data_IF_977786107269
#
_entry.id   IF_977786107269
#
_cell.length_a   1.000
_cell.length_b   1.000
_cell.length_c   1.000
_cell.angle_alpha   90.00
_cell.angle_beta   90.00
_cell.angle_gamma   90.00
#
_symmetry.space_group_name_H-M   'P 1'
#
loop_
_entity.id
_entity.type
_entity.pdbx_description
1 polymer ?
#
# COMPACT_ATOMS: atom_id res chain seq x y z
N UNK A 1 -4.83 9.25 12.79
CA UNK A 1 -4.29 7.95 11.84
C UNK A 1 -4.01 8.71 10.64
N UNK A 2 -3.90 8.31 9.57
CA UNK A 2 -3.06 8.10 8.26
C UNK A 2 -3.48 7.11 6.98
N UNK A 3 -4.21 6.84 6.34
CA UNK A 3 -3.44 5.79 5.32
C UNK A 3 -3.35 6.51 3.68
N UNK A 4 -2.39 6.02 3.05
CA UNK A 4 -2.16 6.41 1.67
C UNK A 4 -2.02 5.40 1.06
N UNK A 5 -3.01 5.58 -0.11
CA UNK A 5 -3.19 4.38 -1.60
C UNK A 5 -2.10 4.97 -2.05
N UNK A 6 -0.76 3.83 -1.97
CA UNK A 6 0.37 3.77 -2.78
C UNK A 6 0.05 1.95 -3.96
N UNK A 7 0.94 2.57 -5.09
CA UNK A 7 0.97 1.28 -5.53
C UNK A 7 2.24 0.98 -6.51
N UNK A 8 3.34 1.68 -6.19
CA UNK A 8 4.57 1.50 -6.57
C UNK A 8 5.46 0.65 -5.33
N UNK A 9 5.04 -0.54 -5.07
CA UNK A 9 5.54 -1.54 -4.20
C UNK A 9 6.49 -2.53 -4.59
N UNK A 10 7.54 -3.09 -4.16
CA UNK A 10 7.83 -4.59 -4.35
C UNK A 10 8.16 -4.80 -2.72
N UNK A 11 8.12 -6.54 -3.50
CA UNK A 11 8.39 -7.08 -2.01
C UNK A 11 9.84 -8.13 -2.61
N UNK A 12 10.91 -8.43 -1.33
CA UNK A 12 12.38 -9.08 -1.46
C UNK A 12 11.97 -9.46 0.26
N UNK A 13 12.55 -10.93 -0.29
CA UNK A 13 13.26 -11.74 1.00
C UNK A 13 13.89 -12.73 0.75
N UNK A 14 14.53 -13.63 2.09
CA UNK A 14 14.96 -14.69 1.97
C UNK A 14 14.66 -15.42 3.27
N UNK A 15 15.28 -16.06 3.43
CA UNK A 15 14.76 -17.43 4.96
C UNK A 15 15.36 -16.62 6.00
N UNK A 16 16.03 -15.08 5.92
CA UNK A 16 16.33 -14.63 7.12
C UNK A 16 15.88 -13.14 7.10
N UNK A 17 15.05 -12.60 6.30
CA UNK A 17 14.21 -11.05 6.44
C UNK A 17 13.42 -11.50 4.84
N UNK A 18 12.28 -10.34 5.48
CA UNK A 18 11.33 -10.17 4.14
C UNK A 18 11.40 -8.37 4.22
N UNK A 19 11.54 -8.13 2.98
CA UNK A 19 11.33 -6.60 2.57
C UNK A 19 10.01 -6.10 2.09
N UNK A 20 9.64 -4.90 2.58
CA UNK A 20 8.54 -4.10 1.97
C UNK A 20 9.79 -3.31 1.08
N UNK A 21 9.59 -2.81 -0.24
CA UNK A 21 10.15 -1.77 -1.02
C UNK A 21 9.20 -0.63 -1.68
N UNK A 22 8.93 0.21 -1.07
CA UNK A 22 7.83 1.71 -1.44
C UNK A 22 8.73 2.78 -2.25
N UNK A 23 8.51 2.51 -3.65
CA UNK A 23 8.92 3.76 -4.04
C UNK A 23 8.17 5.09 -4.30
N UNK A 24 8.39 6.08 -4.64
CA UNK A 24 7.72 7.21 -5.15
C UNK A 24 7.18 7.90 -3.99
N UNK A 25 7.28 7.59 -2.69
CA UNK A 25 6.68 8.48 -1.42
C UNK A 25 7.10 9.77 -1.76
N UNK A 26 5.90 10.98 -1.88
CA UNK A 26 6.48 12.56 -1.84
C UNK A 26 6.71 12.71 -0.74
N UNK A 27 7.79 13.75 -0.22
CA UNK A 27 8.27 14.10 1.30
C UNK A 27 7.62 14.94 1.80
N UNK A 28 6.81 15.54 0.92
CA UNK A 28 5.66 16.91 1.83
C UNK A 28 4.34 15.94 2.35
N UNK A 29 4.43 14.98 1.97
CA UNK A 29 3.27 13.99 2.41
C UNK A 29 3.22 14.09 4.75
N UNK A 30 2.29 14.12 4.91
CA UNK A 30 2.07 13.16 6.52
C UNK A 30 2.68 12.08 6.62
N UNK A 31 2.17 11.12 5.56
CA UNK A 31 2.98 9.33 5.21
C UNK A 31 3.81 9.65 5.46
N UNK A 32 4.67 10.72 4.85
CA UNK A 32 6.71 10.13 4.56
C UNK A 32 6.85 11.03 6.57
N UNK A 33 5.91 11.79 6.64
CA UNK A 33 6.88 12.54 8.39
C UNK A 33 6.20 11.55 9.39
N UNK A 34 5.30 10.59 8.75
CA UNK A 34 4.97 9.57 10.42
C UNK A 34 6.02 8.44 9.96
N UNK A 35 6.17 7.85 9.13
CA UNK A 35 7.02 6.93 9.07
C UNK A 35 8.28 7.32 9.20
N UNK A 36 9.12 8.45 8.60
CA UNK A 36 10.09 8.91 9.38
C UNK A 36 9.93 9.41 11.32
N UNK A 37 9.36 9.68 11.35
CA UNK A 37 8.63 9.98 12.83
C UNK A 37 8.21 8.83 13.72
N UNK A 38 7.66 7.83 13.42
CA UNK A 38 7.15 6.44 14.14
C UNK A 38 8.10 5.16 13.68
N UNK A 39 9.18 5.04 12.73
CA UNK A 39 10.26 4.08 12.64
C UNK A 39 9.20 3.30 12.16
N UNK A 40 8.08 3.26 11.89
CA UNK A 40 7.02 1.84 11.54
C UNK A 40 6.05 2.41 10.92
N UNK A 41 5.32 1.22 10.18
CA UNK A 41 4.11 1.13 9.48
C UNK A 41 3.29 -0.06 9.04
N UNK A 42 2.30 -0.25 8.85
CA UNK A 42 1.67 -1.21 8.33
C UNK A 42 1.52 -0.99 6.81
N UNK A 43 1.49 -1.98 6.15
CA UNK A 43 0.96 -2.25 3.94
C UNK A 43 -0.17 -3.00 4.44
N UNK A 44 -1.81 -2.53 3.62
CA UNK A 44 -2.53 -3.29 4.31
C UNK A 44 -3.23 -3.61 2.42
N UNK A 45 -3.92 -4.68 2.40
CA UNK A 45 -4.15 -5.25 0.63
C UNK A 45 -5.45 -5.56 1.06
N UNK A 46 -6.13 -4.93 0.21
CA UNK A 46 -7.69 -4.37 0.81
C UNK A 46 -8.20 -5.19 -1.06
N UNK A 47 -9.36 -5.57 -0.40
CA UNK A 47 -10.33 -6.13 -1.75
C UNK A 47 -11.22 -4.83 -2.71
N UNK A 48 -11.18 -5.76 -3.64
CA UNK A 48 -11.44 -4.42 -4.45
C UNK A 48 -12.52 -4.06 -4.36
N UNK A 49 -13.64 -4.41 -3.38
CA UNK A 49 -15.03 -3.52 -3.00
C UNK A 49 -14.42 -2.48 -1.68
N UNK A 50 -13.28 -2.59 -1.51
CA UNK A 50 -12.79 -1.27 -0.56
C UNK A 50 -11.98 0.26 -1.73
N UNK A 51 -12.08 0.14 -3.02
CA UNK A 51 -11.91 0.97 -4.03
C UNK A 51 -12.21 2.18 -3.81
N UNK A 52 -13.86 2.35 -3.65
CA UNK A 52 -14.42 3.72 -3.46
C UNK A 52 -14.33 4.69 -2.15
N UNK A 53 -13.83 3.80 -1.26
CA UNK A 53 -13.00 3.74 -0.04
C UNK A 53 -11.55 4.65 0.36
N UNK A 54 -10.98 4.44 -1.00
CA UNK A 54 -9.67 4.49 -1.11
C UNK A 54 -9.51 5.93 -1.60
N UNK A 55 -10.34 5.58 -2.40
CA UNK A 55 -10.70 7.45 -3.42
C UNK A 55 -10.86 8.56 -2.68
N UNK A 56 -11.27 8.18 -2.02
CA UNK A 56 -11.89 9.20 -0.91
C UNK A 56 -10.79 9.77 -0.08
N UNK A 57 -9.60 8.85 0.70
CA UNK A 57 -8.77 8.97 0.78
C UNK A 57 -7.81 10.09 0.17
N UNK A 58 -7.53 9.56 -1.24
CA UNK A 58 -7.04 10.42 -2.20
C UNK A 58 -7.19 11.94 -2.37
N UNK A 59 -8.57 12.28 -2.27
CA UNK A 59 -9.64 13.21 -2.39
C UNK A 59 -9.31 14.36 -0.99
N UNK A 60 -8.94 13.22 0.31
CA UNK A 60 -9.43 14.30 1.17
C UNK A 60 -8.09 13.60 2.08
N UNK A 61 -7.10 14.36 1.90
CA UNK A 61 -5.97 13.74 2.61
C UNK A 61 -4.85 15.44 3.07
N UNK A 62 -5.81 16.33 3.45
CA UNK A 62 -5.20 17.30 3.83
C UNK A 62 -4.36 16.82 5.17
N UNK A 63 -3.48 17.77 5.58
CA UNK A 63 -2.31 17.00 6.88
C UNK A 63 -2.82 17.45 8.27
N UNK A 64 -4.57 17.99 8.51
CA UNK A 64 -4.90 17.67 9.80
C UNK A 64 -6.26 16.58 9.40
N UNK A 65 -6.41 16.08 7.93
CA UNK A 65 -6.96 15.06 7.94
C UNK A 65 -6.82 13.38 8.80
N UNK A 66 -8.14 13.26 9.01
CA UNK A 66 -7.87 11.53 9.19
C UNK A 66 -8.59 10.24 8.31
N UNK A 67 -7.26 10.32 7.65
CA UNK A 67 -8.25 9.18 6.20
C UNK A 67 -8.86 8.05 6.29
N UNK A 68 -8.33 7.04 8.16
CA UNK A 68 -9.06 6.64 8.88
C UNK A 68 -11.02 6.56 8.15
N UNK A 69 -11.27 7.86 9.42
CA UNK A 69 -12.32 8.30 9.05
C UNK A 69 -13.30 8.73 7.94
N UNK A 70 -12.07 9.44 6.87
CA UNK A 70 -12.61 9.40 5.42
C UNK A 70 -12.93 8.82 4.80
N UNK A 71 -12.27 8.04 4.60
CA UNK A 71 -12.48 6.55 3.97
C UNK A 71 -13.70 5.67 4.63
N UNK A 72 -14.07 5.53 6.00
CA UNK A 72 -14.60 4.61 6.40
C UNK A 72 -14.02 3.60 6.87
N UNK A 73 -13.00 4.06 7.13
CA UNK A 73 -12.18 2.51 7.31
C UNK A 73 -12.03 2.20 9.15
N UNK A 74 -12.00 0.94 9.36
CA UNK A 74 -11.91 0.35 10.99
C UNK A 74 -10.10 0.34 11.31
N UNK A 75 -10.06 1.51 12.03
CA UNK A 75 -8.57 1.14 12.89
C UNK A 75 -8.06 -0.11 13.71
N UNK A 76 -7.66 -1.00 13.24
CA UNK A 76 -6.79 -2.31 13.93
C UNK A 76 -5.38 -1.91 14.50
N UNK A 77 -5.36 -3.12 15.73
CA UNK A 77 -4.36 -2.38 16.41
C UNK A 77 -2.51 -3.34 15.57
N UNK A 78 -1.96 -3.07 14.87
CA UNK A 78 -0.74 -4.56 14.58
C UNK A 78 -0.37 -4.89 16.42
N UNK A 79 0.12 -6.07 15.99
CA UNK A 79 0.75 -7.00 16.99
C UNK A 79 2.28 -6.63 17.37
N UNK A 80 3.00 -6.09 16.31
CA UNK A 80 4.31 -6.83 17.09
C UNK A 80 5.24 -4.62 16.50
N UNK A 81 4.63 -3.63 16.16
CA UNK A 81 4.54 -2.56 15.85
C UNK A 81 3.33 -1.42 16.32
N UNK A 82 3.70 -0.25 16.83
CA UNK A 82 2.80 0.80 16.75
C UNK A 82 2.74 1.43 15.80
N UNK A 83 1.90 0.78 15.18
CA UNK A 83 1.26 1.75 13.93
C UNK A 83 -0.43 1.30 13.31
N UNK A 84 -0.94 2.11 13.19
CA UNK A 84 -2.87 1.72 12.72
C UNK A 84 -2.43 0.54 11.58
N UNK A 85 -3.45 -0.25 11.84
CA UNK A 85 -3.68 -1.43 10.52
C UNK A 85 -4.91 -0.89 9.99
N UNK A 86 -5.66 -1.97 9.06
CA UNK A 86 -6.72 -1.25 8.56
C UNK A 86 -7.90 -2.76 8.64
N UNK A 87 -8.24 -2.69 9.64
CA UNK A 87 -9.44 -4.01 9.59
C UNK A 87 -10.06 -4.89 8.30
N UNK A 88 -10.15 -4.09 7.45
CA UNK A 88 -10.54 -4.56 6.65
C UNK A 88 -10.25 -5.04 5.42
N UNK A 89 -8.63 -5.40 5.81
CA UNK A 89 -7.35 -6.33 4.95
C UNK A 89 -7.02 -6.92 5.11
N UNK A 90 -7.13 -8.18 3.98
CA UNK A 90 -7.48 -9.77 3.88
C UNK A 90 -5.67 -9.90 4.21
N UNK A 91 -4.52 -8.95 3.85
CA UNK A 91 -3.39 -9.40 4.39
C UNK A 91 -2.51 -7.84 4.79
N UNK A 92 -2.04 -8.03 6.03
CA UNK A 92 -1.48 -7.13 6.56
C UNK A 92 -0.11 -7.53 6.73
N UNK A 93 1.11 -6.24 6.34
CA UNK A 93 2.26 -6.61 6.48
C UNK A 93 2.80 -5.35 7.16
N UNK A 94 3.55 -5.85 8.95
CA UNK A 94 4.25 -5.01 9.81
C UNK A 94 5.12 -4.66 9.71
N UNK A 95 5.49 -3.65 9.34
CA UNK A 95 6.76 -3.08 8.86
C UNK A 95 7.59 -1.94 10.10
N UNK A 96 8.82 -2.33 10.14
CA UNK A 96 10.01 -1.39 10.80
C UNK A 96 10.66 -1.16 9.85
N UNK A 97 10.71 0.26 9.70
CA UNK A 97 11.38 1.00 8.77
C UNK A 97 13.31 0.38 8.78
N UNK A 98 13.44 0.40 8.08
CA UNK A 98 14.81 -0.10 7.40
C UNK A 98 15.62 1.60 6.87
N UNK A 99 15.20 2.07 6.01
CA UNK A 99 15.89 2.84 4.91
C UNK A 99 14.44 4.00 4.63
N UNK A 100 14.79 5.33 3.92
CA UNK A 100 14.64 6.37 3.93
C UNK A 100 15.62 6.88 2.92
N UNK A 101 15.08 6.44 1.59
CA UNK A 101 16.61 7.42 0.78
C UNK A 101 15.62 8.36 -0.50
N UNK A 102 16.37 9.87 -0.67
CA UNK A 102 16.09 10.72 -1.57
C UNK A 102 16.99 10.30 -2.56
N UNK A 103 16.70 9.59 -4.27
CA UNK A 103 17.41 8.89 -4.86
C UNK A 103 17.84 10.07 -5.98
N UNK A 104 16.72 11.21 -5.60
CA UNK A 104 16.89 12.32 -7.04
C UNK A 104 18.22 13.35 -6.05
N UNK A 105 18.07 13.41 -4.99
CA UNK A 105 18.53 14.31 -4.22
C UNK A 105 17.84 15.57 -4.42
N UNK A 106 16.37 15.85 -4.99
CA UNK A 106 15.50 17.10 -4.86
C UNK A 106 14.84 17.35 -4.00
N UNK A 107 14.56 15.99 -3.17
CA UNK A 107 13.16 16.55 -1.80
C UNK A 107 11.87 16.58 -2.44
N UNK A 108 11.84 15.53 -3.33
CA UNK A 108 10.59 15.65 -3.79
C UNK A 108 9.51 14.02 -3.60
N UNK A 109 10.76 13.29 -3.82
CA UNK A 109 10.14 11.94 -3.47
C UNK A 109 11.44 10.90 -3.09
N UNK A 110 10.82 9.80 -2.63
CA UNK A 110 12.15 9.01 -1.38
C UNK A 110 11.47 7.56 -1.68
N UNK A 111 12.30 6.69 -1.65
CA UNK A 111 12.26 5.49 -1.70
C UNK A 111 12.40 4.66 0.08
N UNK A 112 11.51 4.40 0.21
CA UNK A 112 11.17 3.71 1.56
C UNK A 112 11.23 2.53 1.48
N UNK A 113 12.49 1.30 2.53
CA UNK A 113 12.01 0.44 3.03
C UNK A 113 11.69 -0.09 4.35
N UNK A 114 10.87 -1.01 4.34
CA UNK A 114 10.51 -1.22 5.98
C UNK A 114 10.77 -3.20 5.53
N UNK A 115 11.32 -3.45 6.66
CA UNK A 115 11.18 -4.61 7.22
C UNK A 115 10.45 -5.20 7.91
N UNK A 116 9.78 -6.44 7.35
CA UNK A 116 8.25 -6.70 8.04
C UNK A 116 8.88 -7.82 9.02
N UNK A 117 8.20 -7.11 10.21
CA UNK A 117 8.38 -8.13 11.29
C UNK A 117 7.48 -9.42 11.38
N UNK A 118 6.03 -9.06 10.61
CA UNK A 118 4.93 -9.66 10.75
C UNK A 118 4.06 -9.58 9.35
N UNK A 119 3.23 -11.11 8.98
CA UNK A 119 2.14 -11.00 8.42
C UNK A 119 1.06 -11.62 8.84
N UNK A 120 0.13 -10.82 8.98
CA UNK A 120 -1.54 -11.66 9.23
C UNK A 120 -2.40 -11.77 7.53
N UNK A 121 -2.59 -12.34 7.71
CA UNK A 121 -3.64 -12.58 6.01
C UNK A 121 -4.95 -13.41 6.67
N UNK A 122 -5.90 -13.48 6.48
CA UNK A 122 -7.62 -14.19 6.15
C UNK A 122 -6.91 -15.58 5.94
N UNK A 123 -7.76 -16.28 6.59
CA UNK A 123 -7.14 -18.17 6.44
C UNK A 123 -7.95 -18.28 4.50
N UNK A 124 -9.19 -17.58 4.17
CA UNK A 124 -9.73 -17.71 2.85
C UNK A 124 -8.54 -17.11 1.93
N UNK A 125 -8.47 -16.07 2.41
CA UNK A 125 -6.91 -15.89 1.24
C UNK A 125 -5.54 -16.75 1.22
N UNK A 126 -4.92 -17.59 2.44
CA UNK A 126 -3.79 -18.28 2.19
C UNK A 126 -4.20 -19.33 1.57
N UNK A 127 -5.52 -19.61 1.47
CA UNK A 127 -5.51 -21.29 1.01
C UNK A 127 -5.58 -21.62 -0.56
N UNK A 128 -5.64 -20.63 -1.40
CA UNK A 128 -5.86 -20.83 -2.98
C UNK A 128 -5.24 -19.37 -3.64
N UNK A 129 -4.96 -19.69 -5.24
CA UNK A 129 -5.04 -18.76 -6.14
C UNK A 129 -6.17 -17.90 -6.24
N UNK A 130 -6.86 -17.82 -6.30
CA UNK A 130 -8.38 -17.78 -6.87
C UNK A 130 -8.77 -16.43 -5.99
N UNK A 131 -9.26 -16.58 -4.84
CA UNK A 131 -9.27 -15.88 -3.78
C UNK A 131 -7.95 -14.76 -3.94
N UNK A 132 -6.99 -15.15 -3.56
CA UNK A 132 -6.09 -13.93 -3.73
C UNK A 132 -5.74 -12.80 -5.01
N UNK A 133 -6.13 -13.31 -5.97
CA UNK A 133 -6.24 -12.61 -7.19
C UNK A 133 -6.60 -12.85 -8.30
N UNK A 134 -8.47 -13.35 -8.22
CA UNK A 134 -9.49 -13.17 -8.29
C UNK A 134 -10.13 -11.58 -8.32
N UNK A 135 -11.64 -11.83 -8.63
CA UNK A 135 -12.33 -10.66 -8.86
C UNK A 135 -12.29 -9.78 -7.43
N UNK A 136 -12.28 -10.25 -6.14
CA UNK A 136 -12.24 -9.68 -4.62
C UNK A 136 -10.91 -9.67 -3.93
N UNK A 137 -9.45 -9.90 -4.67
CA UNK A 137 -8.20 -10.18 -4.02
C UNK A 137 -7.59 -8.90 -4.98
N UNK A 138 -6.32 -8.90 -4.75
CA UNK A 138 -5.85 -7.89 -5.13
C UNK A 138 -6.32 -7.02 -6.03
N UNK A 139 -5.99 -5.68 -5.79
CA UNK A 139 -6.11 -4.65 -7.09
C UNK A 139 -5.17 -4.28 -7.55
N UNK A 140 -4.86 -4.20 -8.96
CA UNK A 140 -3.67 -3.40 -9.64
C UNK A 140 -4.63 -1.84 -9.76
N UNK A 141 -3.77 -1.09 -9.55
CA UNK A 141 -3.78 0.36 -9.83
C UNK A 141 -3.20 0.51 -10.85
N UNK A 142 -3.56 1.23 -11.79
CA UNK A 142 -3.03 1.64 -13.28
C UNK A 142 -3.33 3.42 -13.31
N UNK A 143 -2.62 3.72 -12.95
CA UNK A 143 -2.80 5.34 -12.78
C UNK A 143 -1.97 5.92 -13.97
N UNK A 144 -3.19 7.00 -14.09
CA UNK A 144 -3.39 7.65 -15.70
C UNK A 144 -1.72 7.44 -16.73
N UNK A 145 -2.16 6.59 -17.24
CA UNK A 145 -0.72 6.11 -18.41
C UNK A 145 -0.41 7.29 -19.13
N UNK A 146 0.05 7.53 -19.58
CA UNK A 146 0.22 8.89 -20.86
C UNK A 146 0.17 8.25 -21.91
N UNK A 147 -0.82 8.17 -23.35
CA UNK A 147 -0.82 8.21 -24.61
C UNK A 147 0.91 7.99 -25.18
N UNK A 148 1.36 7.35 -25.65
CA UNK A 148 3.03 7.12 -25.77
C UNK A 148 3.13 7.91 -27.43
N UNK A 149 1.66 8.41 -28.22
CA UNK A 149 1.59 9.05 -29.43
C UNK A 149 1.28 10.64 -29.03
N UNK A 150 0.30 10.90 -28.28
CA UNK A 150 -0.38 12.38 -28.05
C UNK A 150 0.69 12.41 -26.79
N UNK A 151 0.65 12.27 -25.99
CA UNK A 151 1.12 12.32 -24.74
C UNK A 151 0.11 12.51 -23.58
N UNK A 152 -1.01 12.55 -23.72
CA UNK A 152 -2.33 12.99 -23.55
C UNK A 152 -2.93 12.14 -22.38
N UNK A 153 -2.79 12.44 -20.76
CA UNK A 153 -3.34 11.31 -19.89
C UNK A 153 -4.46 10.81 -19.97
N UNK A 154 -4.33 9.15 -19.70
CA UNK A 154 -5.73 8.59 -19.55
C UNK A 154 -6.10 8.43 -18.52
N UNK A 155 -7.21 8.03 -18.11
CA UNK A 155 -8.03 7.98 -17.26
C UNK A 155 -7.16 6.60 -16.43
N UNK A 156 -7.27 6.68 -15.03
CA UNK A 156 -6.64 5.88 -13.90
C UNK A 156 -7.57 4.67 -13.86
N UNK A 157 -6.92 3.44 -14.23
CA UNK A 157 -7.91 2.07 -13.92
C UNK A 157 -7.47 1.24 -12.73
N UNK A 158 -8.01 -0.19 -12.21
CA UNK A 158 -8.37 -0.59 -11.59
C UNK A 158 -8.26 -1.94 -12.56
N UNK A 159 -7.12 -2.76 -12.40
CA UNK A 159 -6.98 -4.01 -13.14
C UNK A 159 -7.32 -5.45 -12.03
N UNK A 160 -7.81 -6.69 -12.17
CA UNK A 160 -7.45 -7.91 -11.20
C UNK A 160 -6.87 -8.83 -12.59
N UNK A 161 -6.21 -9.81 -11.41
CA UNK A 161 -5.55 -10.60 -12.15
C UNK A 161 -6.11 -11.41 -12.60
N UNK A 162 -6.06 -12.30 -14.01
CA UNK A 162 -6.32 -13.57 -14.18
C UNK A 162 -5.23 -15.10 -14.21
N UNK A 163 -5.49 -16.05 -13.50
CA UNK A 163 -4.74 -16.77 -13.46
C UNK A 163 -4.41 -18.26 -14.05
N UNK A 164 -3.22 -18.45 -15.08
CA UNK A 164 -3.32 -19.29 -16.14
C UNK A 164 -2.64 -20.47 -15.01
N UNK A 165 -2.74 -21.74 -15.42
CA UNK A 165 -1.74 -23.06 -14.66
C UNK A 165 -0.95 -23.23 -15.75
N UNK A 166 0.19 -23.37 -15.33
CA UNK A 166 0.54 -24.09 -16.48
C UNK A 166 1.20 -25.49 -15.95
N UNK A 167 1.03 -26.60 -16.59
CA UNK A 167 2.07 -27.89 -16.36
C UNK A 167 3.32 -27.79 -16.62
#
# INVERSE_FOLDING_TARGET
>A
PNVCFHSWSCFHGDKTAFFAVMGNLYQHTHTYANIQREKCFCINFLPINCYDKLVKTIHQNGMNDDEFATGGFTVANAKTIHAPAINEAFLTMECTLKEMQDLSGAGITAMVIGQVQHISVEESYAQGYEQRYGKDGFMLLVPAPQDLVTGEPNQSAIATVHIEKYD
#
